data_IF_185877217699
#
_entry.id   IF_185877217699
#
_cell.length_a   1.000
_cell.length_b   1.000
_cell.length_c   1.000
_cell.angle_alpha   90.00
_cell.angle_beta   90.00
_cell.angle_gamma   90.00
#
_symmetry.space_group_name_H-M   'P 1'
#
loop_
_entity.id
_entity.type
_entity.pdbx_description
1 polymer ?
#
# COMPACT_ATOMS: atom_id res chain seq x y z
N UNK A 1 34.24 -1.26 -31.40
CA UNK A 1 33.08 -0.47 -31.92
C UNK A 1 32.09 -0.99 -32.92
N UNK A 2 32.33 -2.27 -33.65
CA UNK A 2 31.03 -2.59 -34.10
C UNK A 2 30.25 -3.82 -33.16
N UNK A 3 31.20 -4.42 -32.64
CA UNK A 3 30.15 -5.28 -31.53
C UNK A 3 29.34 -4.17 -30.45
N UNK A 4 30.17 -2.78 -30.12
CA UNK A 4 28.85 -2.56 -29.10
C UNK A 4 27.92 -1.58 -29.71
N UNK A 5 27.95 -1.43 -30.91
CA UNK A 5 27.02 -0.68 -32.09
C UNK A 5 25.88 -1.90 -32.30
N UNK A 6 26.62 -3.49 -32.47
CA UNK A 6 25.20 -4.41 -32.32
C UNK A 6 24.73 -4.79 -30.56
N UNK A 7 25.31 -5.03 -29.86
CA UNK A 7 24.99 -4.67 -28.18
C UNK A 7 23.65 -3.39 -27.99
N UNK A 8 24.07 -2.23 -28.44
CA UNK A 8 23.24 -1.10 -28.28
C UNK A 8 21.68 -1.35 -29.50
N UNK A 9 22.30 -1.77 -30.22
CA UNK A 9 20.90 -2.06 -31.29
C UNK A 9 19.83 -3.33 -30.61
N UNK A 10 20.44 -4.68 -30.32
CA UNK A 10 19.77 -5.42 -29.21
C UNK A 10 19.56 -4.99 -28.13
N UNK A 11 19.92 -4.20 -27.62
CA UNK A 11 19.20 -3.45 -26.31
C UNK A 11 18.17 -2.43 -26.61
N UNK A 12 18.28 -1.89 -27.91
CA UNK A 12 17.16 -0.58 -28.21
C UNK A 12 15.77 -1.38 -29.04
N UNK A 13 16.14 -2.80 -29.28
CA UNK A 13 14.90 -3.65 -29.97
C UNK A 13 14.00 -4.15 -29.06
N UNK A 14 15.39 -4.77 -27.62
CA UNK A 14 14.34 -5.48 -26.81
C UNK A 14 13.48 -4.55 -25.73
N UNK A 15 14.13 -3.44 -25.69
CA UNK A 15 13.09 -2.39 -25.26
C UNK A 15 11.76 -1.88 -25.96
N UNK A 16 12.01 -1.53 -27.18
CA UNK A 16 11.17 -1.40 -27.97
C UNK A 16 9.78 -2.77 -28.20
N UNK A 17 9.97 -4.02 -27.92
CA UNK A 17 9.71 -5.03 -28.07
C UNK A 17 9.06 -5.26 -26.52
N UNK A 18 9.52 -4.80 -25.69
CA UNK A 18 9.07 -4.78 -23.92
C UNK A 18 7.65 -3.52 -24.35
N UNK A 19 8.10 -2.35 -24.64
CA UNK A 19 7.15 -1.39 -24.48
C UNK A 19 5.90 -1.62 -25.30
N UNK A 20 6.14 -2.13 -26.74
CA UNK A 20 5.07 -2.73 -27.46
C UNK A 20 4.24 -3.77 -26.64
N UNK A 21 4.69 -4.78 -26.22
CA UNK A 21 3.91 -5.70 -25.24
C UNK A 21 3.66 -4.80 -24.09
N UNK A 22 3.88 -3.99 -23.14
CA UNK A 22 2.90 -3.27 -22.31
C UNK A 22 2.10 -2.50 -22.96
N UNK A 23 2.22 -1.30 -24.43
CA UNK A 23 1.16 -1.21 -24.61
C UNK A 23 0.13 -2.19 -25.29
N UNK A 24 0.31 -3.16 -26.05
CA UNK A 24 -1.09 -4.33 -26.19
C UNK A 24 -1.58 -4.54 -24.74
N UNK A 25 -1.01 -4.72 -24.23
CA UNK A 25 -1.56 -5.63 -23.01
C UNK A 25 -2.73 -4.37 -21.82
N UNK A 26 -1.87 -2.83 -21.81
CA UNK A 26 -2.98 -1.52 -21.70
C UNK A 26 -4.29 -1.56 -22.29
N UNK A 27 -4.04 -2.45 -23.55
CA UNK A 27 -5.22 -2.03 -24.34
C UNK A 27 -6.28 -3.15 -23.99
N UNK A 28 -6.01 -4.23 -23.28
CA UNK A 28 -7.01 -4.75 -22.56
C UNK A 28 -7.04 -4.80 -20.98
N UNK A 29 -7.96 -5.56 -20.43
CA UNK A 29 -8.45 -5.56 -18.50
C UNK A 29 -7.15 -6.30 -17.97
N UNK A 30 -6.46 -6.94 -18.81
CA UNK A 30 -5.08 -7.74 -18.07
C UNK A 30 -4.70 -7.33 -16.97
N UNK A 31 -3.84 -5.98 -17.24
CA UNK A 31 -3.05 -5.54 -15.69
C UNK A 31 -3.93 -5.43 -14.75
N UNK A 32 -5.21 -4.63 -14.70
CA UNK A 32 -6.13 -4.70 -13.50
C UNK A 32 -6.35 -6.18 -12.88
N UNK A 33 -7.10 -7.06 -13.70
CA UNK A 33 -7.16 -8.39 -12.95
C UNK A 33 -6.02 -9.53 -12.69
N UNK A 34 -5.00 -8.99 -12.92
CA UNK A 34 -3.77 -9.34 -12.35
C UNK A 34 -3.05 -8.90 -10.87
N UNK A 35 -3.57 -7.49 -11.32
CA UNK A 35 -3.79 -6.64 -9.61
C UNK A 35 -4.80 -6.97 -8.53
N UNK A 36 -5.86 -7.10 -9.13
CA UNK A 36 -6.60 -7.64 -8.46
C UNK A 36 -6.79 -8.56 -7.66
N UNK A 37 -6.32 -9.90 -8.65
CA UNK A 37 -6.31 -11.11 -7.95
C UNK A 37 -4.53 -11.57 -7.36
N UNK A 38 -3.97 -10.63 -7.20
CA UNK A 38 -2.28 -10.41 -6.69
C UNK A 38 -3.25 -9.35 -5.02
N UNK A 39 -3.82 -8.19 -4.75
CA UNK A 39 -4.17 -8.28 -3.52
C UNK A 39 -5.46 -8.96 -3.10
N UNK A 40 -6.33 -10.00 -3.71
CA UNK A 40 -7.36 -10.79 -3.29
C UNK A 40 -6.91 -12.07 -2.49
N UNK A 41 -5.83 -12.36 -3.30
CA UNK A 41 -5.35 -13.73 -3.07
C UNK A 41 -4.70 -14.14 -1.24
N UNK A 42 -4.86 -12.72 -0.85
CA UNK A 42 -4.96 -12.97 0.78
C UNK A 42 -5.51 -11.77 1.59
N UNK A 43 -6.06 -11.50 0.61
CA UNK A 43 -7.49 -10.33 1.25
C UNK A 43 -8.56 -11.13 2.13
N UNK A 44 -9.01 -10.78 3.10
CA UNK A 44 -9.99 -11.19 4.11
C UNK A 44 -9.43 -10.86 5.46
N UNK A 45 -10.80 -10.67 6.10
CA UNK A 45 -10.70 -10.24 7.72
C UNK A 45 -11.70 -11.19 8.58
N UNK A 46 -10.93 -12.63 8.79
CA UNK A 46 -11.25 -13.69 9.46
C UNK A 46 -11.77 -13.26 11.05
N UNK A 47 -10.95 -12.65 11.79
CA UNK A 47 -11.12 -12.26 13.24
C UNK A 47 -11.10 -10.68 13.25
N UNK A 48 -11.79 -10.78 14.49
CA UNK A 48 -11.46 -9.41 14.71
C UNK A 48 -9.94 -8.57 15.08
N UNK A 49 -9.74 -8.25 14.80
CA UNK A 49 -8.32 -7.38 14.49
C UNK A 49 -7.77 -6.83 16.17
N UNK A 50 -6.83 -6.92 16.53
CA UNK A 50 -6.36 -6.16 17.68
C UNK A 50 -5.80 -4.91 17.52
N UNK A 51 -5.71 -4.78 16.11
CA UNK A 51 -4.51 -3.62 15.48
C UNK A 51 -4.71 -3.89 13.99
N UNK A 52 -4.76 -2.49 13.49
CA UNK A 52 -5.25 -1.87 11.78
C UNK A 52 -3.91 -1.46 11.85
N UNK A 53 -2.94 -2.19 10.66
CA UNK A 53 -1.93 -1.51 10.22
C UNK A 53 -1.71 -0.79 9.28
N UNK A 54 -1.67 0.77 9.03
CA UNK A 54 -1.67 0.91 7.64
C UNK A 54 -0.90 1.86 7.33
N UNK A 55 -0.04 0.92 6.14
CA UNK A 55 1.36 0.63 5.53
C UNK A 55 0.88 2.01 4.72
N UNK A 56 1.83 3.52 5.03
CA UNK A 56 2.45 4.05 4.45
C UNK A 56 2.70 3.80 2.47
N UNK A 57 2.81 4.69 1.76
CA UNK A 57 2.61 4.73 0.01
C UNK A 57 3.60 6.08 -0.10
N UNK A 58 2.81 6.56 -1.11
CA UNK A 58 3.57 8.07 -2.09
C UNK A 58 3.22 9.43 -0.89
N UNK A 59 3.51 9.01 0.60
CA UNK A 59 3.12 10.32 1.34
C UNK A 59 1.52 10.78 1.32
N UNK A 60 1.54 11.96 1.79
CA UNK A 60 0.29 12.86 2.39
C UNK A 60 0.26 13.91 1.68
N UNK A 61 -0.78 14.75 0.65
CA UNK A 61 -1.94 14.20 0.38
C UNK A 61 -1.39 13.28 -1.37
N UNK A 62 -2.11 12.21 -1.46
CA UNK A 62 -2.08 11.14 -2.22
C UNK A 62 -3.22 10.02 -2.11
N UNK A 63 -3.47 10.03 -3.83
CA UNK A 63 -4.82 8.96 -3.89
C UNK A 63 -4.75 7.84 -3.28
N UNK A 64 -3.82 7.16 -3.13
CA UNK A 64 -2.91 5.97 -2.44
C UNK A 64 -3.19 6.58 -0.81
N UNK A 65 -2.53 7.27 -0.50
CA UNK A 65 -2.76 7.69 1.16
C UNK A 65 -3.83 7.57 1.76
N UNK A 66 -4.90 8.62 0.91
CA UNK A 66 -6.57 8.75 1.24
C UNK A 66 -6.81 7.43 1.21
N UNK A 67 -7.11 6.73 0.10
CA UNK A 67 -7.79 5.41 0.03
C UNK A 67 -7.42 4.51 1.17
N UNK A 68 -6.21 4.12 1.39
CA UNK A 68 -5.89 3.79 2.68
C UNK A 68 -6.44 4.26 4.10
N UNK A 69 -6.34 5.42 4.14
CA UNK A 69 -6.78 5.55 5.62
C UNK A 69 -8.47 5.50 5.25
N UNK A 70 -9.23 5.58 4.11
CA UNK A 70 -10.48 5.34 4.15
C UNK A 70 -10.70 3.83 4.67
N UNK A 71 -10.23 2.99 3.46
CA UNK A 71 -10.42 1.66 4.01
C UNK A 71 -10.26 1.24 5.47
N UNK A 72 -9.02 2.37 6.21
CA UNK A 72 -8.83 1.62 7.80
C UNK A 72 -9.80 2.26 8.93
N UNK A 73 -10.15 3.27 8.03
CA UNK A 73 -11.60 4.13 8.78
C UNK A 73 -12.32 3.47 9.21
N UNK A 74 -12.96 2.73 8.17
CA UNK A 74 -13.99 1.78 7.62
C UNK A 74 -13.93 0.53 8.48
N UNK A 75 -12.32 -0.52 8.66
CA UNK A 75 -12.52 -1.08 9.43
C UNK A 75 -12.07 -1.17 10.79
N UNK A 76 -11.88 -0.01 11.05
CA UNK A 76 -11.74 0.71 13.23
C UNK A 76 -13.16 0.99 13.09
N UNK A 77 -14.06 1.51 12.26
CA UNK A 77 -15.37 1.78 12.51
C UNK A 77 -16.30 0.05 13.22
N UNK A 78 -16.15 -0.63 12.02
CA UNK A 78 -16.47 -2.31 12.38
C UNK A 78 -15.44 -2.38 13.57
N UNK A 79 -14.99 -2.32 14.13
CA UNK A 79 -14.12 -2.99 14.96
C UNK A 79 -13.34 -1.66 15.77
N UNK A 80 -14.41 -1.06 16.92
CA UNK A 80 -14.12 -0.05 17.69
C UNK A 80 -12.85 -0.40 18.73
N UNK A 81 -12.41 -1.65 18.50
CA UNK A 81 -11.72 -2.05 20.09
C UNK A 81 -10.77 -2.05 19.76
N UNK A 82 -10.14 -1.91 18.41
CA UNK A 82 -8.56 -2.11 17.30
C UNK A 82 -8.01 -0.42 17.78
N UNK A 83 -6.73 -0.65 17.65
CA UNK A 83 -5.96 0.45 17.60
C UNK A 83 -5.98 0.44 16.03
N UNK A 84 -5.33 1.40 15.63
CA UNK A 84 -4.85 1.96 14.33
C UNK A 84 -3.73 2.19 14.15
N UNK A 85 -3.00 1.91 13.90
CA UNK A 85 -0.81 2.21 13.77
C UNK A 85 -1.05 2.52 12.64
N UNK A 86 -0.61 3.59 12.10
CA UNK A 86 0.01 4.83 10.70
C UNK A 86 1.39 3.79 10.56
N UNK A 87 1.80 3.22 9.78
CA UNK A 87 3.20 2.82 9.81
C UNK A 87 3.78 3.63 8.22
N UNK A 88 4.30 4.99 8.48
CA UNK A 88 5.29 5.55 7.20
C UNK A 88 6.27 6.39 8.25
N UNK A 89 7.42 6.22 7.27
CA UNK A 89 8.69 7.26 7.98
C UNK A 89 7.88 8.69 7.83
N UNK A 90 8.67 9.24 8.88
CA UNK A 90 8.32 10.95 8.84
C UNK A 90 8.49 11.34 10.27
N UNK A 91 8.51 12.62 10.17
CA UNK A 91 8.74 13.52 11.74
C UNK A 91 7.43 13.86 12.24
N UNK A 92 7.20 13.20 13.00
CA UNK A 92 5.61 13.87 14.30
C UNK A 92 5.34 14.92 14.43
N UNK A 93 7.07 15.16 15.33
CA UNK A 93 7.15 16.81 15.45
C UNK A 93 6.65 17.46 14.08
N UNK A 94 7.08 17.57 12.77
CA UNK A 94 6.41 18.21 11.31
C UNK A 94 4.96 17.90 11.37
N UNK A 95 4.13 19.38 11.56
CA UNK A 95 2.27 19.19 11.05
C UNK A 95 2.38 18.67 9.90
N UNK A 96 3.48 18.93 8.45
CA UNK A 96 3.07 18.93 7.09
C UNK A 96 3.72 17.65 7.13
N UNK A 97 4.34 16.55 7.66
CA UNK A 97 5.01 15.47 7.51
C UNK A 97 3.18 14.72 7.05
N UNK A 98 4.01 13.28 6.02
CA UNK A 98 2.82 12.53 5.29
C UNK A 98 2.30 11.65 6.62
N UNK A 99 2.91 11.39 7.93
CA UNK A 99 2.69 10.73 8.60
C UNK A 99 1.58 11.64 9.59
N UNK A 100 1.92 12.63 9.97
CA UNK A 100 0.34 13.26 10.29
C UNK A 100 -0.17 13.80 9.47
N UNK A 101 -0.49 13.77 7.99
CA UNK A 101 -1.48 14.12 7.14
C UNK A 101 -2.24 12.73 7.61
N UNK A 102 -1.98 11.00 7.39
CA UNK A 102 -2.45 10.37 7.33
C UNK A 102 -3.34 10.00 8.93
N UNK A 103 -2.99 10.75 9.70
CA UNK A 103 -3.08 10.86 11.40
C UNK A 103 -4.48 11.95 11.19
N UNK A 104 -4.15 12.70 10.83
CA UNK A 104 -5.54 14.31 10.51
C UNK A 104 -6.58 13.53 9.56
N UNK A 105 -6.31 12.91 8.67
CA UNK A 105 -7.15 12.08 7.71
C UNK A 105 -8.24 11.40 8.11
N UNK A 106 -7.65 10.01 9.53
CA UNK A 106 -8.06 9.20 10.03
C UNK A 106 -9.23 9.55 11.20
N UNK A 107 -8.74 11.21 11.70
CA UNK A 107 -9.27 11.78 12.67
C UNK A 107 -10.56 12.29 11.95
N UNK A 108 -10.32 12.93 11.02
CA UNK A 108 -11.12 13.54 9.56
C UNK A 108 -12.44 12.69 9.52
N UNK A 109 -12.68 11.46 10.01
CA UNK A 109 -13.05 10.17 9.59
C UNK A 109 -13.50 9.26 10.40
N UNK A 110 -13.34 10.03 11.86
CA UNK A 110 -14.28 9.67 13.02
C UNK A 110 -13.45 9.10 14.20
N UNK A 111 -11.97 8.52 13.62
CA UNK A 111 -11.01 7.95 14.49
C UNK A 111 -10.56 9.08 15.70
N UNK A 112 -10.89 8.02 16.81
CA UNK A 112 -10.43 8.81 18.04
C UNK A 112 -8.99 9.17 18.35
N UNK A 113 -7.90 10.45 18.25
CA UNK A 113 -6.69 10.26 18.59
C UNK A 113 -6.16 9.24 19.18
N UNK A 114 -6.75 8.88 20.34
CA UNK A 114 -6.17 7.91 21.50
C UNK A 114 -6.38 6.82 21.03
N UNK A 115 -6.62 6.21 19.73
CA UNK A 115 -6.82 5.29 19.03
C UNK A 115 -5.67 4.80 17.96
N UNK A 116 -4.92 6.07 17.62
CA UNK A 116 -4.20 6.39 16.47
C UNK A 116 -2.38 6.38 17.05
N UNK A 117 -1.93 5.11 17.01
CA UNK A 117 -0.27 5.01 17.25
C UNK A 117 0.45 5.13 15.85
N UNK A 118 1.91 5.54 15.82
CA UNK A 118 2.69 5.86 14.87
C UNK A 118 3.82 4.68 15.07
N UNK A 119 4.10 4.58 13.95
CA UNK A 119 5.29 3.93 13.76
C UNK A 119 5.83 4.69 12.62
N UNK A 120 7.14 5.36 13.05
CA UNK A 120 7.58 6.96 11.91
C UNK A 120 8.77 6.33 11.49
N UNK A 121 9.44 4.73 11.54
CA UNK A 121 10.48 4.80 11.24
C UNK A 121 11.29 3.83 10.34
N UNK A 122 10.56 2.86 10.11
CA UNK A 122 10.41 2.13 9.04
C UNK A 122 10.41 2.71 7.68
N UNK A 123 11.50 2.08 6.98
CA UNK A 123 12.03 2.71 5.43
C UNK A 123 11.30 1.80 4.84
N UNK A 124 11.07 0.64 5.04
CA UNK A 124 10.73 -0.65 3.90
C UNK A 124 9.69 -1.44 4.82
N UNK A 125 9.27 -2.35 4.34
CA UNK A 125 7.96 -3.12 4.86
C UNK A 125 8.51 -3.82 5.90
N UNK A 126 10.02 -4.52 5.88
CA UNK A 126 10.47 -5.52 6.41
C UNK A 126 11.03 -4.83 8.11
N UNK A 127 11.68 -3.38 7.30
CA UNK A 127 11.72 -2.43 9.13
C UNK A 127 10.37 -2.48 9.91
N UNK A 128 9.35 -1.82 9.14
CA UNK A 128 7.97 -1.76 9.37
C UNK A 128 7.46 -2.52 10.92
N UNK A 129 7.67 -3.63 9.62
CA UNK A 129 7.14 -5.17 10.42
C UNK A 129 7.82 -5.28 11.81
N UNK A 130 9.23 -4.95 11.82
CA UNK A 130 9.81 -5.29 12.91
C UNK A 130 9.69 -4.46 14.21
N UNK A 131 9.25 -3.19 13.47
CA UNK A 131 9.05 -1.72 14.32
C UNK A 131 7.20 -1.96 14.63
N UNK A 132 6.75 -2.21 14.59
CA UNK A 132 5.37 -2.52 14.53
C UNK A 132 5.36 -3.56 15.92
N UNK A 133 6.15 -4.33 15.54
CA UNK A 133 5.90 -5.31 16.68
C UNK A 133 6.76 -5.16 17.75
N UNK A 134 7.59 -4.54 17.99
CA UNK A 134 8.53 -3.67 19.16
C UNK A 134 7.49 -2.63 19.35
N UNK A 135 6.69 -1.60 18.70
CA UNK A 135 5.97 -0.83 19.46
C UNK A 135 4.80 -1.64 20.38
N UNK A 136 4.18 -2.82 19.86
CA UNK A 136 2.92 -3.31 20.47
C UNK A 136 3.48 -3.99 21.57
N UNK A 137 4.98 -4.42 21.29
CA UNK A 137 5.48 -5.43 22.74
C UNK A 137 5.49 -4.52 23.77
N UNK A 138 6.32 -3.04 23.27
CA UNK A 138 6.04 -1.84 24.34
C UNK A 138 4.82 -1.47 25.11
N UNK A 139 3.78 -1.76 24.52
CA UNK A 139 1.83 -1.20 24.91
C UNK A 139 1.86 -2.27 25.97
N UNK A 140 2.14 -3.84 25.40
CA UNK A 140 1.63 -4.73 25.78
C UNK A 140 2.25 -4.84 27.65
N UNK A 141 3.61 -5.05 27.57
CA UNK A 141 4.78 -4.41 28.42
C UNK A 141 3.63 -3.44 29.38
N UNK A 142 3.56 -2.10 29.37
CA UNK A 142 3.07 -0.70 29.73
C UNK A 142 1.78 -1.26 30.63
N UNK A 143 0.65 -2.23 29.45
CA UNK A 143 -0.28 -2.09 30.12
C UNK A 143 -0.55 -3.19 31.22
N UNK A 144 0.59 -4.52 31.48
CA UNK A 144 1.25 -5.41 32.55
C UNK A 144 1.34 -4.83 33.84
N UNK A 145 1.92 -3.24 33.55
CA UNK A 145 2.90 -2.62 35.02
C UNK A 145 1.80 -1.98 35.39
N UNK A 146 0.52 -1.14 34.89
CA UNK A 146 -0.51 -0.71 35.96
C UNK A 146 0.13 0.87 35.88
N UNK A 147 1.02 1.24 34.91
CA UNK A 147 1.47 2.75 35.07
C UNK A 147 0.41 3.38 33.90
N UNK A 148 -0.09 4.58 34.18
CA UNK A 148 -0.77 5.72 33.21
C UNK A 148 0.07 6.09 32.20
N UNK A 149 0.33 5.43 30.98
CA UNK A 149 1.15 5.35 29.72
C UNK A 149 0.47 7.38 28.88
N UNK A 150 1.05 8.05 29.56
CA UNK A 150 1.21 9.14 28.77
C UNK A 150 2.46 10.11 29.27
N UNK A 151 2.88 9.77 28.18
CA UNK A 151 3.94 10.94 27.21
C UNK A 151 5.03 10.03 27.26
N UNK A 152 6.02 10.77 25.68
CA UNK A 152 7.00 10.07 25.38
C UNK A 152 7.79 8.97 24.86
N UNK A 153 7.38 8.21 24.08
CA UNK A 153 7.98 7.20 23.47
C UNK A 153 8.89 7.62 22.21
N UNK A 154 9.87 8.65 22.50
CA UNK A 154 11.29 8.61 21.45
C UNK A 154 12.11 8.04 22.18
N UNK A 155 12.89 7.43 21.55
CA UNK A 155 14.22 6.68 21.09
C UNK A 155 15.13 5.82 22.08
N UNK A 156 14.29 4.52 21.86
CA UNK A 156 15.16 3.77 22.45
C UNK A 156 15.35 2.25 21.74
N UNK A 157 16.48 1.88 20.92
CA UNK A 157 16.17 0.18 20.77
C UNK A 157 16.86 -0.19 22.15
N UNK A 158 15.91 -0.95 22.60
CA UNK A 158 16.25 -2.02 23.88
C UNK A 158 15.85 -3.27 23.68
N UNK A 159 17.21 -4.00 23.79
CA UNK A 159 17.01 -5.49 23.19
C UNK A 159 15.81 -5.97 24.19
N UNK A 160 14.47 -6.26 24.39
CA UNK A 160 13.36 -7.13 24.83
C UNK A 160 13.18 -8.30 24.42
N UNK A 161 13.54 -9.40 25.51
CA UNK A 161 13.06 -10.97 25.30
C UNK A 161 11.59 -11.09 24.01
N UNK A 162 11.80 -12.35 23.19
CA UNK A 162 10.64 -12.35 21.80
C UNK A 162 9.76 -13.52 23.52
N UNK A 163 9.28 -12.76 24.17
CA UNK A 163 7.64 -13.12 25.07
C UNK A 163 6.93 -13.62 23.81
N UNK A 164 6.40 -14.97 23.89
CA UNK A 164 5.48 -15.56 23.48
C UNK A 164 3.91 -15.04 23.21
N UNK A 165 3.43 -13.90 23.86
CA UNK A 165 2.52 -13.18 23.84
C UNK A 165 2.04 -12.74 22.19
N UNK A 166 3.17 -12.18 21.52
CA UNK A 166 2.61 -11.77 20.19
C UNK A 166 2.00 -12.70 19.16
N UNK A 167 2.38 -14.25 19.33
CA UNK A 167 1.80 -15.39 18.58
C UNK A 167 0.15 -15.14 18.66
N UNK A 168 -0.32 -14.58 19.84
CA UNK A 168 -2.06 -14.61 20.02
C UNK A 168 -2.63 -13.40 19.01
N UNK A 169 -2.16 -12.44 18.95
CA UNK A 169 -2.64 -10.99 17.99
C UNK A 169 -2.95 -11.03 16.87
N UNK A 170 -3.56 -10.38 16.76
CA UNK A 170 -4.36 -10.48 15.13
C UNK A 170 -4.48 -8.80 14.81
N UNK A 171 -3.66 -8.65 13.65
CA UNK A 171 -3.55 -7.91 12.60
C UNK A 171 -3.74 -7.84 11.56
N UNK A 172 -4.71 -6.35 11.20
CA UNK A 172 -5.10 -5.98 9.97
C UNK A 172 -4.35 -5.62 8.93
N UNK A 173 -3.45 -5.71 7.96
CA UNK A 173 -2.98 -5.09 7.37
C UNK A 173 -3.59 -4.15 6.26
N UNK A 174 -3.87 -2.88 6.24
CA UNK A 174 -4.29 -1.85 5.58
C UNK A 174 -3.42 -1.26 4.15
N UNK A 175 -3.30 -1.69 2.85
CA UNK A 175 -2.13 -1.43 1.89
C UNK A 175 -2.71 -1.54 0.76
N UNK A 176 -2.62 -0.95 -0.42
CA UNK A 176 -2.02 -1.11 -1.93
C UNK A 176 -2.84 -2.67 -2.53
N UNK A 177 -3.67 -2.93 -3.45
CA UNK A 177 -3.92 -4.16 -3.70
C UNK A 177 -2.48 -5.11 -4.15
N UNK A 178 -1.24 -4.41 -4.82
CA UNK A 178 -0.06 -5.37 -5.33
C UNK A 178 0.56 -5.68 -4.26
N UNK A 179 0.94 -4.02 -3.25
CA UNK A 179 1.71 -4.38 -2.17
C UNK A 179 1.21 -5.52 -1.10
N UNK A 180 0.00 -5.71 -0.82
CA UNK A 180 -1.02 -6.25 0.30
C UNK A 180 0.11 -7.84 0.17
N UNK A 181 0.08 -8.23 -0.62
CA UNK A 181 0.58 -9.91 -0.84
C UNK A 181 1.74 -10.19 -0.07
N UNK A 182 2.97 -9.22 -0.52
CA UNK A 182 4.15 -8.93 -0.09
C UNK A 182 4.53 -8.60 1.80
N UNK A 183 3.29 -7.92 1.81
CA UNK A 183 3.09 -7.09 3.35
C UNK A 183 3.20 -8.49 4.52
N UNK A 184 1.88 -9.15 3.96
CA UNK A 184 1.31 -10.08 5.06
C UNK A 184 2.87 -11.21 5.03
N UNK A 185 3.17 -11.55 3.40
CA UNK A 185 4.31 -12.39 3.89
C UNK A 185 5.19 -11.95 4.86
N UNK A 186 5.91 -10.76 4.55
CA UNK A 186 7.02 -10.19 5.53
C UNK A 186 6.44 -10.07 6.69
N UNK A 187 5.33 -9.78 7.72
CA UNK A 187 4.97 -9.46 8.67
C UNK A 187 4.68 -11.00 8.89
N UNK A 188 4.23 -12.38 9.06
CA UNK A 188 4.68 -13.42 8.79
C UNK A 188 5.46 -13.68 9.38
N UNK A 189 6.62 -13.39 8.55
CA UNK A 189 7.56 -13.79 8.62
C UNK A 189 8.74 -13.22 9.69
N UNK A 190 8.20 -11.73 10.06
CA UNK A 190 8.07 -11.14 11.51
C UNK A 190 7.85 -11.92 12.84
N UNK A 191 7.18 -12.91 13.19
CA UNK A 191 6.65 -13.78 13.84
C UNK A 191 5.15 -13.54 14.36
N UNK A 192 4.31 -13.00 13.20
CA UNK A 192 3.08 -12.27 13.78
C UNK A 192 2.18 -13.83 13.06
N UNK A 193 1.33 -14.93 13.48
CA UNK A 193 0.60 -15.53 13.02
C UNK A 193 -0.30 -15.32 12.47
N UNK A 194 -1.22 -14.52 12.97
CA UNK A 194 -2.69 -14.16 12.29
C UNK A 194 -2.49 -12.77 12.07
N UNK A 195 -2.34 -12.60 10.32
CA UNK A 195 -1.90 -11.44 9.76
C UNK A 195 -3.60 -11.52 8.72
N UNK A 196 -3.97 -10.93 8.98
CA UNK A 196 -5.56 -10.52 7.85
C UNK A 196 -5.26 -8.86 6.91
N UNK A 197 -5.62 -9.35 5.57
CA UNK A 197 -5.45 -8.19 4.64
C UNK A 197 -6.37 -7.51 4.34
N UNK A 198 -6.28 -6.24 4.12
CA UNK A 198 -7.78 -5.44 3.52
C UNK A 198 -7.12 -4.69 2.28
N UNK A 199 -7.03 -4.70 0.88
CA UNK A 199 -6.87 -4.36 -0.08
C UNK A 199 -7.34 -3.21 -0.13
N UNK A 200 -6.54 -2.06 -0.62
CA UNK A 200 -7.24 -0.23 -0.83
C UNK A 200 -7.50 -0.26 -2.13
N UNK A 201 -8.30 -0.67 -2.66
CA UNK A 201 -8.58 -0.13 -4.20
C UNK A 201 -8.60 1.60 -4.30
N UNK A 202 -7.52 1.72 -4.88
CA UNK A 202 -7.56 3.21 -5.41
C UNK A 202 -8.68 4.06 -6.68
N UNK A 203 -8.43 2.93 -7.99
CA UNK A 203 -9.37 3.80 -9.08
C UNK A 203 -9.97 2.20 -9.26
N UNK A 204 -10.81 3.16 -9.86
CA UNK A 204 -12.14 2.34 -10.40
C UNK A 204 -13.54 3.54 -11.67
N UNK A 205 -13.13 3.24 -12.81
CA UNK A 205 -13.62 4.40 -13.84
C UNK A 205 -14.76 3.38 -13.92
N UNK A 206 -16.31 3.06 -13.14
CA UNK A 206 -17.60 2.82 -13.46
C UNK A 206 -18.57 3.45 -14.56
N UNK A 207 -18.15 4.55 -14.18
CA UNK A 207 -18.84 5.72 -14.86
C UNK A 207 -18.70 6.17 -16.43
N UNK A 208 -19.96 6.31 -17.09
CA UNK A 208 -20.07 6.55 -18.29
C UNK A 208 -19.19 7.63 -18.53
N UNK A 209 -18.23 7.81 -19.91
CA UNK A 209 -17.56 9.18 -19.86
C UNK A 209 -17.46 9.27 -21.78
N UNK A 210 -18.40 8.92 -22.13
CA UNK A 210 -18.37 8.68 -23.40
C UNK A 210 -19.30 10.34 -23.48
N UNK A 211 -18.47 11.01 -25.02
CA UNK A 211 -19.03 12.29 -25.44
C UNK A 211 -19.26 12.70 -26.98
N UNK A 212 -20.45 12.91 -27.28
CA UNK A 212 -20.39 13.48 -28.92
C UNK A 212 -19.81 14.75 -28.79
N UNK A 213 -18.31 14.55 -28.96
CA UNK A 213 -17.56 15.61 -29.79
C UNK A 213 -18.13 16.48 -30.93
N UNK A 214 -18.69 16.02 -31.76
CA UNK A 214 -19.74 16.45 -32.95
C UNK A 214 -20.31 17.71 -32.08
N UNK A 215 -20.61 18.05 -31.05
CA UNK A 215 -21.63 18.70 -30.36
C UNK A 215 -20.48 20.13 -29.69
N UNK A 216 -19.48 19.19 -29.76
CA UNK A 216 -18.41 20.63 -28.90
C UNK A 216 -17.78 20.94 -30.14
N UNK A 217 -18.07 20.85 -31.37
CA UNK A 217 -17.06 21.96 -32.50
C UNK A 217 -15.92 21.26 -32.62
N UNK A 218 -14.98 21.48 -33.81
CA UNK A 218 -13.46 21.22 -34.13
C UNK A 218 -13.04 20.73 -35.40
N UNK A 219 -11.66 20.67 -35.27
CA UNK A 219 -11.41 20.20 -36.91
C UNK A 219 -11.67 19.01 -37.43
N UNK A 220 -12.49 18.62 -37.95
CA UNK A 220 -13.06 17.71 -38.96
C UNK A 220 -11.96 16.44 -39.32
N UNK A 221 -10.73 16.94 -39.40
CA UNK A 221 -9.41 16.31 -39.89
C UNK A 221 -8.67 15.20 -38.19
N UNK A 222 -9.07 15.75 -37.51
CA UNK A 222 -8.83 15.01 -36.08
C UNK A 222 -9.89 14.09 -35.87
N UNK A 223 -9.29 12.90 -35.58
CA UNK A 223 -10.18 11.90 -34.91
C UNK A 223 -10.49 11.82 -33.70
N UNK A 224 -12.04 11.79 -33.52
CA UNK A 224 -12.94 11.86 -32.88
C UNK A 224 -12.16 10.47 -31.83
N UNK A 225 -11.98 10.57 -30.77
CA UNK A 225 -11.81 9.68 -29.89
C UNK A 225 -12.51 9.68 -28.68
N UNK A 226 -13.30 10.17 -28.54
CA UNK A 226 -14.48 10.86 -27.10
C UNK A 226 -15.25 9.82 -27.12
N UNK A 227 -15.57 8.70 -27.66
CA UNK A 227 -16.62 7.55 -26.92
C UNK A 227 -15.65 6.56 -27.07
N UNK A 228 -14.10 6.30 -26.79
CA UNK A 228 -13.08 5.44 -26.42
C UNK A 228 -12.84 5.91 -24.95
N UNK A 229 -13.90 4.92 -24.07
CA UNK A 229 -13.47 5.05 -22.84
C UNK A 229 -12.16 4.72 -22.50
N UNK A 230 -11.84 3.80 -23.35
CA UNK A 230 -10.66 2.81 -23.18
C UNK A 230 -9.16 3.64 -23.38
N UNK A 231 -9.22 4.90 -24.48
CA UNK A 231 -7.96 4.96 -24.76
C UNK A 231 -7.72 6.36 -24.00
N UNK A 232 -9.13 6.78 -23.66
CA UNK A 232 -9.12 8.01 -22.53
C UNK A 232 -8.56 8.36 -21.37
N UNK A 233 -8.94 6.73 -20.84
CA UNK A 233 -9.04 6.69 -19.39
C UNK A 233 -8.02 4.89 -19.11
N UNK A 234 -8.61 4.16 -19.48
CA UNK A 234 -8.30 3.07 -19.36
C UNK A 234 -6.61 1.97 -19.50
N UNK A 235 -6.43 2.69 -20.83
CA UNK A 235 -5.64 1.98 -21.23
C UNK A 235 -4.60 2.60 -20.07
N UNK A 236 -4.03 4.24 -20.12
CA UNK A 236 -2.94 5.23 -18.70
C UNK A 236 -3.38 4.14 -17.59
N UNK A 237 -4.52 4.39 -16.67
CA UNK A 237 -4.21 3.19 -15.63
C UNK A 237 -3.78 1.64 -15.97
N UNK A 238 -4.62 1.20 -17.17
CA UNK A 238 -3.53 -0.38 -16.76
C UNK A 238 -2.35 0.02 -17.08
N UNK A 239 -1.47 0.74 -18.13
CA UNK A 239 -0.25 0.89 -17.78
C UNK A 239 0.36 0.89 -16.85
N UNK A 240 -0.17 1.89 -15.87
CA UNK A 240 0.22 2.21 -14.46
C UNK A 240 0.48 1.31 -13.63
N UNK A 241 -1.01 0.06 -13.61
CA UNK A 241 -1.05 -1.26 -13.45
C UNK A 241 0.29 -1.98 -13.08
N UNK A 242 0.76 -2.08 -14.73
CA UNK A 242 1.66 -2.86 -15.67
C UNK A 242 3.35 -2.44 -14.10
N UNK A 243 3.20 -1.46 -14.49
CA UNK A 243 4.97 -0.88 -13.45
C UNK A 243 4.43 -0.89 -11.73
N UNK A 244 3.79 -1.08 -11.26
CA UNK A 244 3.40 -1.24 -10.09
C UNK A 244 3.49 -2.68 -9.86
N UNK A 245 2.56 -3.30 -10.77
CA UNK A 245 2.91 -5.18 -10.58
C UNK A 245 4.14 -5.60 -11.22
N UNK A 246 5.17 -4.37 -12.27
CA UNK A 246 6.58 -5.54 -12.10
C UNK A 246 7.42 -4.72 -10.69
N UNK A 247 7.08 -3.82 -10.37
CA UNK A 247 7.57 -2.79 -9.46
C UNK A 247 7.40 -4.48 -8.18
N UNK A 248 6.60 -4.14 -7.65
CA UNK A 248 6.21 -5.53 -6.85
C UNK A 248 6.59 -7.05 -7.01
N UNK A 249 6.30 -7.52 -8.16
CA UNK A 249 7.35 -8.95 -8.63
C UNK A 249 8.61 -8.81 -8.15
N UNK A 250 9.38 -7.12 -8.37
CA UNK A 250 11.04 -7.37 -8.75
C UNK A 250 11.18 -7.33 -6.83
N UNK A 251 10.39 -6.59 -5.92
CA UNK A 251 10.72 -6.37 -4.71
C UNK A 251 10.15 -7.69 -3.79
N UNK A 252 9.48 -8.64 -4.65
CA UNK A 252 8.82 -10.31 -3.85
C UNK A 252 10.28 -10.75 -4.27
N UNK A 253 10.78 -10.75 -5.43
CA UNK A 253 12.20 -11.56 -5.53
C UNK A 253 13.24 -11.04 -4.36
N UNK A 254 13.55 -9.55 -4.82
CA UNK A 254 14.28 -9.43 -3.54
C UNK A 254 14.06 -9.79 -1.87
N UNK A 255 13.00 -9.59 -1.62
CA UNK A 255 12.43 -9.86 -0.37
C UNK A 255 12.69 -11.56 0.07
N UNK A 256 12.22 -12.29 -0.84
CA UNK A 256 12.81 -13.62 -1.06
C UNK A 256 14.64 -13.76 -1.03
N UNK A 257 15.17 -13.28 -2.07
CA UNK A 257 16.92 -13.82 -1.72
C UNK A 257 17.28 -13.42 -0.05
N UNK A 258 16.69 -11.91 0.46
CA UNK A 258 17.17 -11.61 1.62
C UNK A 258 16.40 -12.11 2.87
N UNK A 259 15.71 -13.55 2.49
CA UNK A 259 14.69 -13.97 3.48
C UNK A 259 13.81 -13.28 4.32
N UNK A 260 13.39 -12.47 3.67
CA UNK A 260 12.31 -11.55 4.46
C UNK A 260 10.77 -12.15 4.27
N UNK A 261 10.89 -13.15 3.47
CA UNK A 261 9.24 -13.54 3.16
C UNK A 261 9.53 -14.77 3.14
#
# INVERSE_FOLDING_TARGET
MKRLKKTVKILLISIGVVALIMAILAMTSAPFWIRYNMGMKKAGIHRPPDYIVVLGGGGMPSESGLMRCWYAAKAADRFPRSLVIVALPGDTADPRSSINGMKDELILRGIAPERILFEDSGTNTRAEALLVKSLISRIQNAKSVNHPITQSLNHSIVNCPLSIVHCQLSILLVTSPEHLYRAILTFKKAGFLKVDGLPAFEKDIETDLSFNSGLLGGKRYIPDVGDNVVLRYKFWNYMEYELELLREYVAIGYYWLMGWI
#
